data_IF_103740696471
#
_entry.id   IF_103740696471
#
_cell.length_a   1.000
_cell.length_b   1.000
_cell.length_c   1.000
_cell.angle_alpha   90.00
_cell.angle_beta   90.00
_cell.angle_gamma   90.00
#
_symmetry.space_group_name_H-M   'P 1'
#
loop_
_entity.id
_entity.type
_entity.pdbx_description
1 polymer ?
#
# COMPACT_ATOMS: atom_id res chain seq x y z
N UNK A 1 -29.35 -11.98 -3.95
CA UNK A 1 -28.73 -11.15 -4.64
C UNK A 1 -27.33 -10.76 -4.30
N UNK A 2 -26.67 -11.74 -4.35
CA UNK A 2 -24.98 -11.71 -4.22
C UNK A 2 -24.27 -10.57 -4.95
N UNK A 3 -24.06 -9.00 -4.60
CA UNK A 3 -23.52 -8.30 -5.08
C UNK A 3 -21.75 -8.43 -5.80
N UNK A 4 -21.34 -9.25 -6.81
CA UNK A 4 -20.33 -9.37 -7.16
C UNK A 4 -19.78 -7.18 -7.52
N UNK A 5 -18.91 -7.29 -6.59
CA UNK A 5 -17.94 -6.23 -6.52
C UNK A 5 -17.27 -6.37 -7.44
N UNK A 6 -17.63 -5.95 -8.05
CA UNK A 6 -16.05 -5.67 -9.74
C UNK A 6 -15.11 -4.86 -8.92
N UNK A 7 -14.18 -5.45 -9.10
CA UNK A 7 -12.78 -5.18 -8.06
C UNK A 7 -12.67 -4.02 -9.29
N UNK A 8 -12.72 -2.78 -9.59
CA UNK A 8 -11.84 -1.54 -10.22
C UNK A 8 -10.93 -1.11 -10.10
N UNK A 9 -9.13 -1.19 -10.96
CA UNK A 9 -7.99 -0.92 -10.62
C UNK A 9 -8.18 0.53 -11.40
N UNK A 10 -8.30 1.48 -10.22
CA UNK A 10 -8.19 3.08 -10.41
C UNK A 10 -8.72 3.70 -9.20
N UNK A 11 -8.33 4.38 -8.40
CA UNK A 11 -7.26 5.26 -8.47
C UNK A 11 -6.56 5.26 -7.30
N UNK A 12 -4.67 5.49 -7.66
CA UNK A 12 -3.94 5.58 -6.46
C UNK A 12 -3.14 4.63 -6.25
N UNK A 13 -4.00 3.76 -5.63
CA UNK A 13 -3.43 3.02 -4.41
C UNK A 13 -3.22 1.17 -5.19
N UNK A 14 -2.09 0.84 -4.27
CA UNK A 14 -1.63 -0.44 -4.16
C UNK A 14 -2.63 -1.69 -4.21
N UNK A 15 -2.30 -1.82 -5.01
CA UNK A 15 -3.11 -3.78 -5.06
C UNK A 15 -2.86 -4.50 -3.97
N UNK A 16 -3.83 -5.34 -3.03
CA UNK A 16 -3.47 -6.41 -2.64
C UNK A 16 -2.24 -7.13 -2.86
N UNK A 17 -2.06 -7.58 -4.07
CA UNK A 17 -0.97 -8.35 -4.51
C UNK A 17 -0.04 -7.63 -4.01
N UNK A 18 0.67 -6.77 -4.79
CA UNK A 18 1.76 -5.28 -4.29
C UNK A 18 1.57 -5.31 -3.27
N UNK A 19 0.86 -4.93 -1.93
CA UNK A 19 0.47 -4.58 -0.81
C UNK A 19 1.60 -5.98 -0.31
N UNK A 20 1.27 -7.08 -0.45
CA UNK A 20 1.58 -8.59 -0.21
C UNK A 20 3.17 -8.51 -0.48
N UNK A 21 3.28 -7.97 -1.25
CA UNK A 21 4.67 -8.29 -2.07
C UNK A 21 5.74 -7.11 -1.50
N UNK A 22 5.00 -6.13 -0.59
CA UNK A 22 5.47 -5.24 -0.08
C UNK A 22 6.12 -5.45 1.43
N UNK A 23 5.36 -6.08 2.16
CA UNK A 23 4.72 -6.67 3.23
C UNK A 23 6.20 -7.74 3.41
N UNK A 24 5.86 -8.58 2.08
CA UNK A 24 6.97 -9.85 2.04
C UNK A 24 8.42 -8.63 2.27
N UNK A 25 8.82 -7.86 1.27
CA UNK A 25 10.03 -6.99 0.62
C UNK A 25 10.32 -6.44 2.20
N UNK A 26 9.25 -6.16 3.13
CA UNK A 26 10.00 -5.66 4.33
C UNK A 26 10.15 -6.57 5.50
N UNK A 27 9.51 -7.98 4.94
CA UNK A 27 10.23 -8.92 5.83
C UNK A 27 11.86 -9.63 5.59
N UNK A 28 11.89 -9.67 4.20
CA UNK A 28 13.18 -9.99 3.50
C UNK A 28 14.43 -9.00 4.37
N UNK A 29 13.85 -7.64 3.87
CA UNK A 29 14.53 -6.45 4.26
C UNK A 29 15.07 -6.19 5.96
N UNK A 30 14.57 -6.54 6.97
CA UNK A 30 15.11 -7.37 8.39
C UNK A 30 15.54 -8.33 8.46
N UNK A 31 15.51 -9.44 7.66
CA UNK A 31 16.85 -10.20 7.65
C UNK A 31 18.13 -10.05 6.75
N UNK A 32 17.56 -8.93 6.16
CA UNK A 32 19.24 -8.24 5.16
C UNK A 32 20.01 -7.26 6.21
N UNK A 33 19.60 -6.95 7.24
CA UNK A 33 19.54 -6.24 8.61
C UNK A 33 19.43 -4.67 8.28
N UNK A 34 18.37 -4.33 7.11
CA UNK A 34 17.50 -2.80 7.48
C UNK A 34 16.11 -3.18 8.40
N UNK A 35 15.50 -1.94 8.12
CA UNK A 35 14.41 -1.84 9.15
C UNK A 35 12.66 -2.38 7.60
N UNK A 36 12.33 -2.97 8.47
CA UNK A 36 10.85 -3.37 7.87
C UNK A 36 10.23 -2.52 6.91
N UNK A 37 10.23 -1.17 7.43
CA UNK A 37 9.92 0.09 6.59
C UNK A 37 10.54 0.82 5.40
N UNK A 38 12.05 0.38 5.38
CA UNK A 38 13.05 0.27 4.26
C UNK A 38 12.73 -0.30 3.02
N UNK A 39 12.60 -1.92 3.30
CA UNK A 39 12.06 -2.85 2.52
C UNK A 39 10.47 -2.73 1.95
N UNK A 40 9.69 -2.74 2.63
CA UNK A 40 8.20 -2.33 2.00
C UNK A 40 8.51 -0.69 1.29
N UNK A 41 8.94 0.31 2.07
CA UNK A 41 8.47 1.77 1.09
C UNK A 41 9.29 0.91 -0.51
N UNK A 42 10.48 0.81 -0.34
CA UNK A 42 11.43 0.37 -1.65
C UNK A 42 10.70 -0.39 -2.55
N UNK A 43 9.62 -1.09 -1.99
CA UNK A 43 8.70 -1.57 -3.13
C UNK A 43 7.55 -1.52 -3.76
N UNK A 44 6.75 -0.71 -2.94
CA UNK A 44 6.24 0.32 -3.09
C UNK A 44 7.00 1.33 -4.29
N UNK A 45 7.48 2.19 -3.76
CA UNK A 45 8.55 2.74 -5.15
C UNK A 45 8.60 2.95 -6.03
N UNK A 46 9.41 1.18 -6.13
CA UNK A 46 9.56 0.14 -7.35
C UNK A 46 8.03 -0.08 -8.63
N UNK A 47 6.82 -0.14 -7.91
CA UNK A 47 5.95 -0.35 -8.27
C UNK A 47 5.24 1.27 -8.99
N UNK A 48 6.16 2.50 -8.29
CA UNK A 48 5.65 3.72 -8.72
C UNK A 48 4.65 4.28 -8.20
N UNK A 49 4.35 3.57 -7.21
CA UNK A 49 3.84 4.36 -5.56
C UNK A 49 4.77 5.11 -5.21
N UNK A 50 3.95 6.88 -4.95
CA UNK A 50 4.57 7.69 -3.83
C UNK A 50 4.23 7.64 -2.84
N UNK A 51 4.68 7.92 -1.84
CA UNK A 51 4.31 8.20 -0.28
C UNK A 51 3.50 9.68 -0.30
N UNK A 52 2.55 9.78 0.16
CA UNK A 52 1.26 11.36 0.18
C UNK A 52 1.41 11.44 1.27
N UNK A 53 2.27 12.04 2.55
CA UNK A 53 1.96 11.99 4.51
C UNK A 53 1.04 13.20 3.99
N UNK A 54 0.62 14.11 3.34
CA UNK A 54 -0.05 15.31 3.59
C UNK A 54 -1.55 15.21 2.85
N UNK A 55 -2.48 14.04 2.12
CA UNK A 55 -3.36 14.11 1.80
C UNK A 55 -4.07 13.21 2.68
N UNK A 56 -5.58 13.49 3.02
CA UNK A 56 -6.38 12.79 3.89
C UNK A 56 -6.06 11.35 3.32
N UNK A 57 -6.93 10.30 4.21
CA UNK A 57 -6.94 8.85 3.81
C UNK A 57 -7.88 8.35 2.73
N UNK A 58 -7.20 8.36 1.67
CA UNK A 58 -7.51 7.81 0.25
C UNK A 58 -8.56 6.58 0.24
N UNK A 59 -8.66 6.00 0.95
CA UNK A 59 -9.39 4.73 1.48
C UNK A 59 -10.67 5.04 1.09
N UNK A 60 -11.80 4.17 0.78
CA UNK A 60 -13.08 4.58 0.74
C UNK A 60 -13.91 4.66 1.75
N UNK A 61 -13.48 3.87 2.73
CA UNK A 61 -14.00 4.09 3.81
C UNK A 61 -13.82 5.15 4.78
N UNK A 62 -13.16 6.35 4.57
CA UNK A 62 -12.28 7.27 5.17
C UNK A 62 -11.66 6.80 6.03
N UNK A 63 -10.97 5.98 6.14
CA UNK A 63 -10.14 5.67 7.51
C UNK A 63 -11.05 5.18 8.67
N UNK A 64 -11.91 4.51 8.81
CA UNK A 64 -12.44 3.79 9.78
C UNK A 64 -12.14 2.59 10.05
N UNK A 65 -11.50 1.92 9.02
CA UNK A 65 -10.17 1.00 9.49
C UNK A 65 -8.99 1.23 10.27
N UNK A 66 -8.72 2.82 10.33
CA UNK A 66 -7.36 2.34 11.08
C UNK A 66 -6.43 3.33 9.71
N UNK A 67 -5.75 4.47 10.04
CA UNK A 67 -4.36 5.04 8.93
C UNK A 67 -3.57 4.33 9.00
N UNK A 68 -3.79 3.01 8.02
CA UNK A 68 -2.92 2.10 7.45
C UNK A 68 -1.81 2.62 6.67
N UNK A 69 0.01 2.32 6.65
CA UNK A 69 0.76 2.62 5.78
C UNK A 69 0.08 3.00 4.35
N UNK A 70 -0.78 1.66 4.35
CA UNK A 70 -0.96 1.34 2.63
C UNK A 70 -1.83 2.40 1.93
N UNK A 71 -2.70 3.46 3.14
CA UNK A 71 -3.66 4.37 2.51
C UNK A 71 -3.08 5.67 2.19
N UNK A 72 -1.26 5.44 2.51
CA UNK A 72 -0.47 7.07 2.10
C UNK A 72 0.32 6.82 1.12
N UNK A 73 -0.04 5.84 0.63
CA UNK A 73 0.76 4.98 -0.76
C UNK A 73 0.05 5.38 -2.00
N UNK A 74 -0.01 6.05 -2.89
CA UNK A 74 -0.38 6.19 -4.35
C UNK A 74 0.38 6.53 -5.79
N UNK A 75 -0.02 5.67 -6.98
CA UNK A 75 0.56 6.07 -8.21
C UNK A 75 0.72 7.19 -8.49
N UNK A 76 2.16 7.51 -8.46
CA UNK A 76 2.32 9.11 -8.95
C UNK A 76 1.97 9.13 -10.45
#
# INVERSE_FOLDING_TARGET
MAKSISTQPGYGQPSYEQLREAFQAGFDSIDDGDGFYFGFNSSLERHGFGKREDIPCTCSDGGDHGHQPECQWVKA
#
